data_IF_753647461612
#
_entry.id   IF_753647461612
#
_cell.length_a   1.000
_cell.length_b   1.000
_cell.length_c   1.000
_cell.angle_alpha   90.00
_cell.angle_beta   90.00
_cell.angle_gamma   90.00
#
_symmetry.space_group_name_H-M   'P 1'
#
loop_
_entity.id
_entity.type
_entity.pdbx_description
1 polymer ?
#
# COMPACT_ATOMS: atom_id res chain seq x y z
N UNK A 1 -32.55 -7.78 -23.31
CA UNK A 1 -32.51 -8.48 -22.61
C UNK A 1 -31.00 -7.65 -21.21
N UNK A 2 -31.30 -6.60 -21.21
CA UNK A 2 -30.51 -5.95 -20.19
C UNK A 2 -30.57 -6.20 -18.68
N UNK A 3 -29.31 -6.83 -18.57
CA UNK A 3 -29.39 -7.28 -17.02
C UNK A 3 -28.52 -6.09 -16.27
N UNK A 4 -29.81 -5.64 -15.94
CA UNK A 4 -29.52 -4.55 -14.30
C UNK A 4 -28.75 -5.45 -13.60
N UNK A 5 -27.14 -5.28 -13.52
CA UNK A 5 -26.39 -5.63 -12.27
C UNK A 5 -26.92 -4.92 -11.32
N UNK A 6 -27.60 -5.85 -10.37
CA UNK A 6 -27.85 -4.87 -9.29
C UNK A 6 -26.72 -4.61 -8.20
N UNK A 7 -26.53 -3.73 -8.25
CA UNK A 7 -25.19 -3.14 -7.38
C UNK A 7 -25.61 -3.46 -6.12
N UNK A 8 -25.01 -4.36 -5.58
CA UNK A 8 -24.89 -4.95 -3.94
C UNK A 8 -24.55 -3.63 -3.40
N UNK A 9 -25.44 -3.34 -2.50
CA UNK A 9 -25.40 -1.99 -1.65
C UNK A 9 -24.55 -1.99 -0.37
N UNK A 10 -23.38 -3.13 -0.68
CA UNK A 10 -22.28 -2.65 0.57
C UNK A 10 -22.87 -2.05 1.48
N UNK A 11 -22.20 -1.99 2.80
CA UNK A 11 -21.84 -1.13 3.47
C UNK A 11 -21.19 0.14 3.10
N UNK A 12 -21.42 1.53 3.52
CA UNK A 12 -20.60 2.48 3.28
C UNK A 12 -20.56 3.76 4.47
N UNK A 13 -19.33 4.37 4.29
CA UNK A 13 -19.91 5.66 5.25
C UNK A 13 -18.99 6.98 5.02
N UNK A 14 -19.32 8.27 5.21
CA UNK A 14 -18.48 9.25 5.12
C UNK A 14 -16.80 8.88 5.22
N UNK A 15 -16.17 9.83 4.77
CA UNK A 15 -14.70 9.91 5.14
C UNK A 15 -15.29 11.30 5.81
N UNK A 16 -13.61 11.21 6.73
CA UNK A 16 -13.43 12.72 8.04
C UNK A 16 -13.20 13.68 7.54
N UNK A 17 -13.45 15.02 7.70
CA UNK A 17 -13.07 15.86 7.20
C UNK A 17 -11.48 15.87 7.09
N UNK A 18 -11.17 15.51 7.96
CA UNK A 18 -9.45 15.10 7.46
C UNK A 18 -8.85 14.61 6.23
N UNK A 19 -9.60 13.12 6.43
CA UNK A 19 -9.30 12.22 4.99
C UNK A 19 -9.86 13.11 3.52
N UNK A 20 -10.84 14.21 3.83
CA UNK A 20 -11.43 14.81 2.41
C UNK A 20 -10.26 16.16 2.13
N UNK A 21 -9.72 16.55 3.21
CA UNK A 21 -8.66 17.40 3.31
C UNK A 21 -7.55 16.69 2.47
N UNK A 22 -7.03 15.77 3.05
CA UNK A 22 -5.85 15.08 2.40
C UNK A 22 -6.43 14.84 1.00
N UNK A 23 -7.68 14.05 0.18
CA UNK A 23 -7.91 14.23 -0.80
C UNK A 23 -7.65 14.77 -1.67
N UNK A 24 -8.33 16.24 -1.41
CA UNK A 24 -8.41 17.24 -2.21
C UNK A 24 -7.25 18.09 -2.42
N UNK A 25 -5.98 18.19 -1.26
CA UNK A 25 -4.81 18.36 -1.45
C UNK A 25 -4.05 17.70 -2.49
N UNK A 26 -4.84 16.48 -2.64
CA UNK A 26 -3.76 15.71 -3.68
C UNK A 26 -4.30 15.77 -5.10
N UNK A 27 -5.85 16.02 -5.00
CA UNK A 27 -6.57 16.45 -6.07
C UNK A 27 -5.71 17.80 -6.88
N UNK A 28 -5.74 18.90 -6.12
CA UNK A 28 -4.77 20.02 -6.24
C UNK A 28 -3.72 20.48 -7.21
N UNK A 29 -2.83 18.96 -6.74
CA UNK A 29 -1.50 18.90 -6.76
C UNK A 29 -1.25 18.69 -8.09
N UNK A 30 -2.30 17.74 -9.36
CA UNK A 30 -1.71 17.28 -10.25
C UNK A 30 -3.45 17.26 -11.07
N UNK A 31 -2.79 17.91 -12.34
CA UNK A 31 -3.67 17.69 -13.49
C UNK A 31 -4.17 16.93 -13.78
N UNK A 32 -4.22 16.07 -13.62
CA UNK A 32 -5.12 14.70 -14.07
C UNK A 32 -5.96 13.96 -13.12
N UNK A 33 -7.22 13.98 -12.71
CA UNK A 33 -8.41 13.14 -11.81
C UNK A 33 -7.78 11.73 -11.48
N UNK A 34 -6.95 11.07 -12.00
CA UNK A 34 -6.63 9.42 -11.76
C UNK A 34 -5.53 9.10 -11.13
N UNK A 35 -4.50 10.55 -10.85
CA UNK A 35 -3.29 10.43 -10.33
C UNK A 35 -3.79 10.72 -8.69
N UNK A 36 -4.98 11.36 -7.96
CA UNK A 36 -4.83 12.18 -6.89
C UNK A 36 -4.62 11.17 -5.65
N UNK A 37 -4.88 9.75 -6.65
CA UNK A 37 -4.66 8.79 -5.19
C UNK A 37 -3.07 8.42 -4.61
N UNK A 38 -2.09 8.85 -5.82
CA UNK A 38 -0.61 8.68 -5.44
C UNK A 38 -0.22 9.63 -4.46
N UNK A 39 -0.91 10.69 -4.58
CA UNK A 39 -0.34 11.73 -3.44
C UNK A 39 -1.13 11.86 -2.38
N UNK A 40 -0.30 10.65 -1.32
CA UNK A 40 0.08 10.64 -0.03
C UNK A 40 0.20 9.09 0.59
N UNK A 41 1.27 8.47 -0.21
CA UNK A 41 1.45 7.18 -0.07
C UNK A 41 2.58 7.42 1.50
N UNK A 42 2.63 7.10 2.62
CA UNK A 42 3.42 7.54 3.76
C UNK A 42 4.20 5.91 3.28
N UNK A 43 5.59 6.29 3.16
CA UNK A 43 6.72 4.96 3.36
C UNK A 43 7.17 4.38 4.79
N UNK A 44 6.68 3.61 5.25
CA UNK A 44 7.53 3.60 6.68
C UNK A 44 8.71 2.10 6.81
N UNK A 45 9.81 2.40 6.66
CA UNK A 45 10.75 1.58 6.98
C UNK A 45 11.16 1.20 8.29
N UNK A 46 11.47 -0.29 8.73
CA UNK A 46 11.51 -1.15 9.61
C UNK A 46 12.84 -2.24 9.27
N UNK A 47 14.13 -2.23 10.02
CA UNK A 47 15.07 -3.18 10.61
C UNK A 47 14.59 -3.96 11.24
N UNK A 48 14.61 -5.10 10.90
CA UNK A 48 14.30 -6.39 11.62
C UNK A 48 15.49 -7.21 11.56
N UNK A 49 16.37 -7.40 13.12
CA UNK A 49 17.47 -8.15 12.89
C UNK A 49 16.77 -9.32 12.61
N UNK A 50 17.41 -10.50 12.26
CA UNK A 50 17.57 -12.09 12.17
C UNK A 50 16.70 -12.91 11.47
N UNK A 51 16.94 -13.69 11.30
CA UNK A 51 15.94 -14.80 10.08
C UNK A 51 14.20 -14.53 10.03
N UNK A 52 13.60 -14.00 8.74
CA UNK A 52 12.23 -13.89 9.10
C UNK A 52 11.82 -14.99 7.67
N UNK A 53 10.69 -15.62 8.35
CA UNK A 53 10.26 -16.05 7.34
C UNK A 53 8.72 -15.36 6.32
N UNK A 54 9.39 -14.98 5.01
CA UNK A 54 8.25 -14.46 4.29
C UNK A 54 6.97 -14.45 4.11
N UNK A 55 6.73 -15.63 4.09
CA UNK A 55 5.88 -16.57 3.63
C UNK A 55 5.01 -16.08 5.18
N UNK A 56 4.99 -16.36 6.66
CA UNK A 56 4.64 -15.83 7.55
C UNK A 56 4.44 -14.99 7.45
N UNK A 57 4.86 -13.36 7.43
CA UNK A 57 4.94 -12.19 7.63
C UNK A 57 4.15 -11.95 6.29
N UNK A 58 3.87 -12.39 5.26
CA UNK A 58 2.77 -11.99 4.46
C UNK A 58 1.53 -12.37 5.04
N UNK A 59 1.54 -13.23 5.57
CA UNK A 59 -0.14 -13.95 6.08
C UNK A 59 -0.23 -13.41 7.18
N UNK A 60 0.73 -13.32 8.23
CA UNK A 60 0.30 -12.34 9.09
C UNK A 60 -0.59 -10.75 8.92
N UNK A 61 0.28 -10.28 7.94
CA UNK A 61 0.06 -9.09 7.48
C UNK A 61 -1.72 -8.95 6.62
N UNK A 62 -2.02 -10.20 5.98
CA UNK A 62 -3.07 -10.52 5.56
C UNK A 62 -3.92 -10.17 6.30
N UNK A 63 -4.06 -10.93 7.78
CA UNK A 63 -4.74 -10.93 9.06
C UNK A 63 -4.77 -9.94 9.47
N UNK A 64 -3.84 -9.39 9.65
CA UNK A 64 -3.84 -7.66 9.94
C UNK A 64 -5.22 -6.74 9.12
N UNK A 65 -4.11 -7.06 7.68
CA UNK A 65 -5.75 -5.98 7.23
C UNK A 65 -6.40 -6.70 7.40
N UNK A 66 -7.31 -7.72 7.34
CA UNK A 66 -8.39 -8.45 7.70
C UNK A 66 -9.49 -8.39 8.77
N UNK A 67 -8.63 -7.71 9.72
CA UNK A 67 -9.28 -7.12 11.08
C UNK A 67 -9.58 -5.66 11.11
N UNK A 68 -8.91 -4.91 10.22
CA UNK A 68 -8.82 -3.69 10.47
C UNK A 68 -9.58 -3.24 9.36
N UNK A 69 -11.02 -2.14 9.85
CA UNK A 69 -11.98 -1.87 9.18
C UNK A 69 -10.95 -0.72 8.15
N UNK A 70 -10.32 0.13 8.67
CA UNK A 70 -9.34 0.98 7.90
C UNK A 70 -8.29 0.58 7.01
N UNK A 71 -8.07 -0.40 7.17
CA UNK A 71 -7.29 -1.57 5.65
C UNK A 71 -8.34 -2.24 4.98
N UNK A 72 -9.22 -2.56 5.28
CA UNK A 72 -10.25 -3.57 4.71
C UNK A 72 -11.28 -2.91 3.46
N UNK A 73 -11.04 -1.49 3.47
CA UNK A 73 -11.87 -0.88 2.91
C UNK A 73 -11.51 -0.04 1.48
N UNK A 74 -12.48 0.10 0.69
CA UNK A 74 -12.13 0.79 -0.80
C UNK A 74 -12.61 1.91 -0.29
N UNK A 75 -12.18 3.20 -0.96
CA UNK A 75 -12.62 4.45 -1.24
C UNK A 75 -13.14 4.59 -2.60
N UNK A 76 -14.60 4.73 -2.83
CA UNK A 76 -15.31 4.66 -3.94
C UNK A 76 -16.21 6.07 -4.07
N UNK A 77 -16.58 6.18 -5.25
CA UNK A 77 -18.09 7.00 -6.01
C UNK A 77 -19.19 6.19 -5.38
N UNK A 78 -20.62 6.88 -4.68
CA UNK A 78 -21.52 6.02 -4.73
C UNK A 78 -22.41 7.05 -4.81
N UNK A 79 -23.86 6.48 -5.60
CA UNK A 79 -24.68 6.80 -6.29
C UNK A 79 -25.65 7.50 -4.98
N UNK A 80 -25.97 8.98 -5.21
CA UNK A 80 -26.46 9.47 -4.25
C UNK A 80 -25.65 10.40 -3.37
N UNK A 81 -24.32 10.20 -3.26
CA UNK A 81 -23.26 11.12 -2.37
C UNK A 81 -22.60 11.55 -3.35
N UNK A 82 -22.31 12.87 -2.83
CA UNK A 82 -20.95 13.65 -3.39
C UNK A 82 -19.92 13.26 -2.60
N UNK A 83 -18.62 12.82 -3.79
CA UNK A 83 -17.61 12.50 -3.43
C UNK A 83 -17.24 11.37 -3.08
N UNK A 84 -15.96 11.06 -2.41
CA UNK A 84 -15.83 9.60 -2.22
C UNK A 84 -15.90 9.38 -0.73
N UNK A 85 -16.35 7.65 -0.74
CA UNK A 85 -16.67 7.21 0.61
C UNK A 85 -16.21 5.90 0.69
N UNK A 86 -16.19 6.03 1.99
CA UNK A 86 -15.52 4.55 2.46
C UNK A 86 -16.67 3.18 2.06
N UNK A 87 -16.35 2.34 1.35
CA UNK A 87 -17.17 1.34 1.03
C UNK A 87 -16.15 -0.21 1.56
N UNK A 88 -17.07 -1.21 2.11
CA UNK A 88 -16.91 -2.52 2.47
C UNK A 88 -16.76 -3.34 1.44
N UNK A 89 -15.62 -4.21 0.86
CA UNK A 89 -15.50 -5.03 0.08
C UNK A 89 -16.19 -6.45 0.69
N UNK A 90 -16.38 -6.91 -0.62
CA UNK A 90 -17.10 -8.67 -0.30
C UNK A 90 -15.83 -9.43 0.10
N UNK A 91 -14.55 -9.25 -0.83
CA UNK A 91 -13.48 -9.96 -0.78
C UNK A 91 -12.30 -8.77 -0.80
N UNK A 92 -11.19 -9.02 -0.44
CA UNK A 92 -10.11 -8.10 -0.30
C UNK A 92 -9.02 -8.91 -1.51
N UNK A 93 -8.92 -7.75 -2.24
CA UNK A 93 -7.55 -8.26 -3.14
C UNK A 93 -6.63 -8.92 -2.20
N UNK A 94 -5.88 -9.51 -3.13
CA UNK A 94 -4.66 -10.16 -2.56
C UNK A 94 -3.26 -8.97 -2.27
N UNK A 95 -2.67 -8.97 -1.25
CA UNK A 95 -1.59 -7.97 -0.85
C UNK A 95 -0.72 -8.31 -1.95
N UNK A 96 -0.54 -7.37 -2.26
CA UNK A 96 0.66 -7.37 -3.89
C UNK A 96 2.20 -7.37 -2.76
N UNK A 97 2.29 -8.37 -2.14
CA UNK A 97 3.79 -9.11 -1.48
C UNK A 97 5.01 -8.77 -2.29
N UNK A 98 6.16 -8.16 -2.16
CA UNK A 98 7.41 -8.11 -2.74
C UNK A 98 8.21 -8.24 -1.59
N UNK A 99 8.88 -9.81 -2.39
CA UNK A 99 10.47 -9.98 -1.39
C UNK A 99 11.41 -9.99 -2.32
N UNK A 100 12.18 -8.95 -2.07
CA UNK A 100 13.94 -8.21 -2.65
C UNK A 100 14.99 -8.75 -1.69
N UNK A 101 15.76 -9.30 -2.52
CA UNK A 101 17.48 -9.04 -2.41
C UNK A 101 17.94 -8.02 -2.67
N UNK A 102 18.48 -6.92 -1.67
CA UNK A 102 19.50 -6.05 -1.99
C UNK A 102 21.03 -6.34 -1.77
N UNK A 103 21.40 -6.72 -3.16
CA UNK A 103 22.79 -7.54 -2.83
C UNK A 103 23.62 -6.41 -4.11
N UNK A 104 25.08 -6.51 -3.51
CA UNK A 104 26.19 -5.69 -4.66
C UNK A 104 26.18 -6.41 -6.06
N UNK A 105 27.33 -5.99 -6.33
CA UNK A 105 27.34 -6.31 -7.81
C UNK A 105 27.74 -7.53 -8.39
N UNK A 106 28.07 -8.44 -7.20
CA UNK A 106 27.98 -9.82 -7.52
C UNK A 106 27.00 -10.69 -6.74
N UNK A 107 25.98 -9.91 -6.43
CA UNK A 107 24.54 -11.07 -6.37
C UNK A 107 25.38 -11.79 -5.04
N UNK A 108 26.12 -12.09 -4.29
CA UNK A 108 26.14 -12.52 -3.10
C UNK A 108 26.94 -11.67 -1.71
N UNK A 109 27.04 -10.47 -2.26
CA UNK A 109 27.74 -9.70 -1.38
C UNK A 109 27.06 -9.03 -1.04
N UNK A 110 26.35 -8.31 0.76
CA UNK A 110 25.77 -7.49 0.89
C UNK A 110 25.97 -5.61 0.59
N UNK A 111 25.21 -5.24 0.35
CA UNK A 111 25.54 -3.99 0.07
C UNK A 111 26.05 -3.44 1.32
N UNK A 112 27.44 -2.38 0.91
CA UNK A 112 28.21 -1.19 1.92
C UNK A 112 27.48 -0.32 2.27
N UNK A 113 27.81 -0.37 3.66
CA UNK A 113 26.48 1.45 5.00
C UNK A 113 25.84 1.96 3.79
N UNK A 114 26.82 2.51 3.42
CA UNK A 114 26.34 3.70 2.11
C UNK A 114 25.32 3.11 1.02
N UNK A 115 26.18 2.19 0.11
CA UNK A 115 24.73 1.99 -1.07
C UNK A 115 23.71 1.59 -0.25
N UNK A 116 23.63 0.40 0.74
CA UNK A 116 22.73 -0.10 1.41
C UNK A 116 21.80 1.04 1.63
N UNK A 117 21.85 2.37 1.98
CA UNK A 117 21.41 3.67 2.41
C UNK A 117 20.27 4.43 1.23
N UNK A 118 21.45 4.03 0.25
CA UNK A 118 21.02 4.91 -1.12
C UNK A 118 19.91 3.95 -1.60
N UNK A 119 20.22 2.74 -1.82
CA UNK A 119 19.47 1.57 -2.72
C UNK A 119 18.11 1.95 -1.55
N UNK A 120 18.11 1.71 -0.15
CA UNK A 120 16.86 1.80 0.20
C UNK A 120 16.11 2.70 0.27
N UNK A 121 17.03 4.36 0.21
CA UNK A 121 16.50 5.97 0.39
C UNK A 121 15.22 5.40 -1.46
N UNK A 122 16.02 4.95 -2.39
CA UNK A 122 15.47 5.37 -3.65
C UNK A 122 14.37 4.20 -4.02
N UNK A 123 14.68 2.98 -3.09
CA UNK A 123 13.45 2.19 -3.25
C UNK A 123 11.96 2.58 -2.57
N UNK A 124 12.18 2.86 -1.02
CA UNK A 124 11.24 3.74 -0.71
C UNK A 124 10.57 4.81 -0.89
N UNK A 125 11.19 5.73 -2.34
CA UNK A 125 11.15 6.65 -2.76
C UNK A 125 10.27 6.52 -4.05
N UNK A 126 10.77 5.10 -4.83
CA UNK A 126 9.96 4.52 -5.89
C UNK A 126 8.61 4.20 -5.54
N UNK A 127 8.67 3.59 -4.14
CA UNK A 127 7.15 3.16 -3.28
C UNK A 127 6.25 4.04 -3.54
N UNK A 128 6.76 5.16 -3.12
CA UNK A 128 5.73 6.18 -2.66
C UNK A 128 5.26 6.70 -4.08
N UNK A 129 5.94 6.95 -4.99
CA UNK A 129 5.55 7.80 -5.60
C UNK A 129 4.30 6.34 -6.83
N UNK A 130 4.29 5.44 -6.29
CA UNK A 130 3.48 3.85 -7.37
C UNK A 130 2.12 4.45 -6.57
N UNK A 131 0.95 4.80 -7.73
CA UNK A 131 0.26 4.78 -7.65
C UNK A 131 -0.61 3.54 -7.00
N UNK A 132 -1.86 3.80 -5.89
CA UNK A 132 -2.83 3.11 -4.72
C UNK A 132 -3.63 2.81 -5.39
N UNK A 133 -4.11 1.68 -5.91
CA UNK A 133 -5.64 1.77 -6.46
C UNK A 133 -6.38 1.52 -5.23
N UNK A 134 -6.47 2.43 -4.45
CA UNK A 134 -7.81 2.70 -3.46
C UNK A 134 -9.17 2.41 -3.53
N UNK A 135 -9.43 2.39 -4.79
CA UNK A 135 -10.62 2.25 -5.10
C UNK A 135 -11.56 0.88 -5.28
N UNK A 136 -9.58 0.30 -5.45
CA UNK A 136 -9.79 -1.60 -5.13
C UNK A 136 -9.83 -1.88 -3.76
N UNK A 137 -9.51 -1.02 -3.00
CA UNK A 137 -9.33 -1.24 -1.47
C UNK A 137 -7.93 -2.20 -1.39
N UNK A 138 -6.43 -1.12 -2.07
CA UNK A 138 -5.43 -1.23 -2.00
C UNK A 138 -5.17 -0.03 -1.46
N UNK A 139 -4.88 -0.23 0.08
CA UNK A 139 -4.57 0.75 0.82
C UNK A 139 -3.32 0.37 1.62
N UNK A 140 -2.78 -0.76 1.20
CA UNK A 140 -1.36 -1.42 1.76
C UNK A 140 -0.52 -2.07 0.93
N UNK A 141 0.77 -1.48 0.51
CA UNK A 141 1.63 -2.44 -0.30
C UNK A 141 3.22 -2.84 0.18
N UNK A 142 3.53 -4.13 1.41
CA UNK A 142 4.20 -3.96 2.20
C UNK A 142 5.44 -4.78 1.16
N UNK A 143 6.82 -4.84 1.30
CA UNK A 143 8.14 -4.76 0.90
C UNK A 143 8.66 -5.39 1.81
N UNK A 144 9.29 -6.70 1.71
CA UNK A 144 10.63 -7.47 2.74
C UNK A 144 11.72 -7.30 1.14
N UNK A 145 12.74 -6.67 2.32
CA UNK A 145 14.22 -6.23 1.46
C UNK A 145 14.89 -7.11 2.03
N UNK A 146 15.27 -8.28 2.01
CA UNK A 146 16.56 -8.79 2.54
C UNK A 146 18.03 -8.11 2.22
N UNK A 147 18.50 -7.41 3.31
CA UNK A 147 19.91 -6.46 3.27
C UNK A 147 21.18 -7.52 3.44
N UNK A 148 21.61 -9.00 3.56
CA UNK A 148 22.22 -9.49 3.98
C UNK A 148 22.28 -10.13 5.32
N UNK A 149 23.44 -10.98 5.83
CA UNK A 149 23.77 -11.60 7.00
C UNK A 149 24.45 -10.45 7.79
N UNK A 150 23.91 -9.92 8.79
CA UNK A 150 24.67 -8.50 9.84
C UNK A 150 25.38 -9.72 10.39
N UNK A 151 26.43 -10.52 10.40
CA UNK A 151 27.45 -10.90 11.46
C UNK A 151 27.69 -10.48 12.56
N UNK A 152 27.19 -10.28 13.48
CA UNK A 152 27.18 -9.62 14.41
C UNK A 152 28.93 -9.43 15.03
N UNK A 153 29.91 -9.00 15.36
CA UNK A 153 31.21 -9.03 15.95
C UNK A 153 31.05 -8.58 17.54
#
# INVERSE_FOLDING_TARGET
MNAITEQQNLAHWPLSPEQRAVLMAAEANESDTQQAASAQANVMVADIQGALDSSRLESALSNVRQQHEALSTALKSVTGYRGLRHQALEELPAIEWRYEYLCGSDDQEPLLDGDLNDALKNYSEALKLRPMAVESGELLRPALLRTGEKTGY
#
